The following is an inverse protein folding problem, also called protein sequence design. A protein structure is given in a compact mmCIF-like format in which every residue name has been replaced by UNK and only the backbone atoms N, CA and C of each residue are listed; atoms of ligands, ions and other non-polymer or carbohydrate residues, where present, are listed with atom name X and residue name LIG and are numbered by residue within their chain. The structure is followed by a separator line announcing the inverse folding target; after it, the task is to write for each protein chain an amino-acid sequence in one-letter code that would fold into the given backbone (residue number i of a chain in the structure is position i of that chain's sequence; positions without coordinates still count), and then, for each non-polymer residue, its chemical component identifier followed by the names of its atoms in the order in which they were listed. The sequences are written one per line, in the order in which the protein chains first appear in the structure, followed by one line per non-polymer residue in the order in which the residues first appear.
data_IF_467243262391
#
_entry.id   IF_467243262391
#
_cell.length_a   1.000
_cell.length_b   1.000
_cell.length_c   1.000
_cell.angle_alpha   90.00
_cell.angle_beta   90.00
_cell.angle_gamma   90.00
#
_symmetry.space_group_name_H-M   'P 1'
#
loop_
_entity.id
_entity.type
_entity.pdbx_description
1 polymer ?
#
# COMPACT_ATOMS: atom_id res chain seq x y z
N UNK A 1 -5.58 -3.41 -20.57
CA UNK A 1 -4.22 -3.04 -20.28
C UNK A 1 -3.56 -2.52 -18.94
N UNK A 2 -2.69 -3.59 -18.35
CA UNK A 2 -1.85 -3.23 -17.23
C UNK A 2 -1.28 -1.86 -16.52
N UNK A 3 -1.52 -1.53 -15.71
CA UNK A 3 -0.92 -0.08 -15.34
C UNK A 3 0.52 -0.30 -15.70
N UNK A 4 1.30 0.64 -16.40
CA UNK A 4 2.50 0.64 -16.41
C UNK A 4 3.56 0.83 -14.99
N UNK A 5 4.51 0.20 -14.90
CA UNK A 5 5.24 -0.18 -13.33
C UNK A 5 6.42 1.51 -13.74
N UNK A 6 6.11 2.77 -12.93
CA UNK A 6 6.52 3.75 -13.24
C UNK A 6 7.41 4.35 -12.02
N UNK A 7 7.74 3.13 -10.99
CA UNK A 7 8.04 2.96 -9.81
C UNK A 7 9.09 1.61 -10.36
N UNK A 8 10.01 1.30 -10.69
CA UNK A 8 10.92 0.42 -11.06
C UNK A 8 11.73 -0.35 -10.26
N UNK A 9 12.43 0.76 -10.15
CA UNK A 9 14.24 0.82 -9.32
C UNK A 9 13.77 1.43 -7.43
N UNK A 10 14.66 0.73 -7.04
CA UNK A 10 14.67 0.66 -5.79
C UNK A 10 14.53 2.87 -5.14
N UNK A 11 15.43 3.76 -5.73
CA UNK A 11 15.22 4.52 -5.38
C UNK A 11 13.63 5.07 -5.82
N UNK A 12 13.28 4.96 -6.75
CA UNK A 12 11.32 5.37 -6.93
C UNK A 12 10.29 4.71 -6.31
N UNK A 13 10.97 3.54 -5.67
CA UNK A 13 10.07 2.88 -4.21
C UNK A 13 10.24 3.49 -3.41
N UNK A 14 11.44 4.02 -3.16
CA UNK A 14 11.61 4.50 -2.10
C UNK A 14 10.99 6.14 -1.48
N UNK A 15 10.76 6.72 -3.05
CA UNK A 15 10.10 7.87 -2.96
C UNK A 15 8.49 7.43 -2.88
N UNK A 16 8.18 7.09 -3.19
CA UNK A 16 6.83 6.33 -3.05
C UNK A 16 6.15 5.56 -1.97
N UNK A 17 7.16 5.33 -1.74
CA UNK A 17 7.04 4.06 0.01
C UNK A 17 6.98 5.68 0.73
N UNK A 18 8.04 6.43 1.46
CA UNK A 18 7.93 7.47 2.05
C UNK A 18 7.41 8.79 1.59
N UNK A 19 6.57 9.16 0.52
CA UNK A 19 5.21 9.49 -0.19
C UNK A 19 4.19 9.15 0.91
N UNK A 20 4.13 7.95 0.67
CA UNK A 20 2.70 7.18 1.60
C UNK A 20 2.76 7.54 2.87
N UNK A 21 3.65 7.20 3.53
CA UNK A 21 3.85 7.47 4.77
C UNK A 21 4.01 9.54 5.23
N UNK A 22 4.69 9.87 4.46
CA UNK A 22 4.70 10.72 5.44
C UNK A 22 2.93 11.88 4.85
N UNK A 23 2.08 11.48 3.43
CA UNK A 23 0.81 12.14 3.30
C UNK A 23 0.20 11.38 4.69
N UNK A 24 0.34 10.25 5.30
CA UNK A 24 -0.63 9.82 6.32
C UNK A 24 -0.43 10.08 7.77
N UNK A 25 1.07 10.98 7.97
CA UNK A 25 0.99 11.36 8.96
C UNK A 25 0.24 12.66 8.57
N UNK A 26 0.74 13.72 7.97
CA UNK A 26 0.06 14.89 7.50
C UNK A 26 -1.60 15.00 7.75
N UNK A 27 -2.20 13.71 7.04
CA UNK A 27 -3.22 14.01 7.43
C UNK A 27 -4.09 13.19 8.68
N UNK A 28 -3.19 13.17 9.65
CA UNK A 28 -3.32 12.09 11.02
C UNK A 28 -4.10 10.73 10.71
N UNK A 29 -3.94 10.20 9.65
CA UNK A 29 -4.20 8.93 8.80
C UNK A 29 -3.00 7.64 10.00
N UNK A 30 -3.51 6.90 10.61
CA UNK A 30 -2.79 5.80 11.42
C UNK A 30 -2.21 4.50 10.25
N UNK A 31 -1.61 4.29 9.82
CA UNK A 31 -1.46 3.04 8.59
C UNK A 31 -0.80 1.80 9.70
N UNK A 32 -1.79 0.72 9.38
CA UNK A 32 -1.46 -0.79 10.41
C UNK A 32 -0.52 -1.89 9.14
N UNK A 33 -1.19 -1.18 8.11
CA UNK A 33 -0.57 -2.35 7.10
C UNK A 33 -0.15 -1.52 6.30
N UNK A 34 0.99 -1.53 5.13
CA UNK A 34 1.15 -1.26 3.69
C UNK A 34 2.15 -2.34 2.80
N UNK A 35 1.74 -1.83 2.03
CA UNK A 35 2.46 -2.57 0.70
C UNK A 35 3.22 -1.49 -0.57
N UNK A 36 4.23 -0.73 -0.85
CA UNK A 36 4.23 -0.09 -1.87
C UNK A 36 5.14 -0.71 -3.41
N UNK A 37 4.37 -1.26 -4.28
CA UNK A 37 4.80 -1.76 -5.69
C UNK A 37 5.24 -0.83 -6.52
N UNK A 38 6.08 -1.28 -7.86
CA UNK A 38 6.28 -0.56 -9.19
C UNK A 38 5.20 0.45 -9.52
N UNK A 39 4.04 -0.34 -9.77
CA UNK A 39 2.61 0.34 -10.20
C UNK A 39 1.78 0.55 -9.45
N UNK A 40 1.41 0.62 -8.05
CA UNK A 40 0.47 0.16 -7.28
C UNK A 40 0.67 0.03 -5.56
N UNK A 41 -0.01 0.15 -4.47
CA UNK A 41 0.08 -0.01 -3.47
C UNK A 41 -0.77 -0.30 -2.68
N UNK A 42 -0.76 -0.93 -1.47
CA UNK A 42 -1.66 -1.02 -0.47
C UNK A 42 -1.28 -1.13 0.51
N UNK A 43 -2.78 -0.31 1.48
CA UNK A 43 -2.54 -0.06 3.01
C UNK A 43 -4.05 -0.54 3.92
N UNK A 44 -3.99 -0.89 5.02
CA UNK A 44 -5.00 -0.65 6.13
C UNK A 44 -4.29 0.10 7.02
N UNK A 45 -5.49 1.08 7.67
CA UNK A 45 -5.25 2.27 8.03
C UNK A 45 -6.61 2.94 8.82
N UNK A 46 -6.38 3.39 10.07
CA UNK A 46 -7.41 4.55 10.49
C UNK A 46 -7.49 5.14 10.28
N UNK A 47 -8.65 6.04 9.68
CA UNK A 47 -8.99 7.53 9.78
C UNK A 47 -8.96 8.30 11.22
N UNK A 48 -8.50 9.49 10.46
CA UNK A 48 -8.77 10.53 12.10
C UNK A 48 -9.44 10.36 12.57
N UNK A 49 -10.00 10.87 14.08
CA UNK A 49 -10.89 10.55 15.25
C UNK A 49 -11.53 11.90 15.06
N UNK A 50 -11.97 12.13 14.17
CA UNK A 50 -12.75 13.59 13.38
C UNK A 50 -14.52 13.45 13.23
N UNK A 51 -15.30 13.85 12.55
CA UNK A 51 -16.49 13.32 12.22
C UNK A 51 -16.33 13.38 10.88
N UNK A 52 -15.52 14.43 9.97
CA UNK A 52 -15.25 14.07 8.59
C UNK A 52 -13.78 13.62 8.23
N UNK A 53 -13.00 12.82 9.36
CA UNK A 53 -11.55 11.72 9.17
C UNK A 53 -11.58 11.23 8.07
N UNK A 54 -12.85 10.21 7.74
CA UNK A 54 -12.89 9.07 6.68
C UNK A 54 -12.46 9.76 5.24
N UNK A 55 -13.26 11.45 5.35
CA UNK A 55 -13.47 11.66 3.98
C UNK A 55 -11.93 12.55 3.34
N UNK A 56 -10.71 12.39 4.16
CA UNK A 56 -9.73 13.22 3.99
C UNK A 56 -8.77 12.45 3.27
N UNK A 57 -9.39 10.89 3.43
CA UNK A 57 -8.97 10.02 2.48
C UNK A 57 -8.38 10.50 1.10
N UNK A 58 -9.58 10.95 -0.11
CA UNK A 58 -9.30 11.70 -1.12
C UNK A 58 -8.23 12.95 -1.03
N UNK A 59 -8.34 13.30 -0.54
CA UNK A 59 -7.41 14.36 -0.59
C UNK A 59 -6.03 14.20 0.28
N UNK A 60 -5.69 13.24 0.95
CA UNK A 60 -4.38 12.47 1.30
C UNK A 60 -3.93 11.64 -0.05
N UNK A 61 -4.56 10.96 -0.46
CA UNK A 61 -4.42 10.16 -2.09
C UNK A 61 -4.42 11.20 -3.07
N UNK A 62 -5.13 12.03 -3.28
CA UNK A 62 -4.70 13.22 -4.43
C UNK A 62 -3.74 13.96 -4.36
N UNK A 63 -3.01 14.54 -2.99
CA UNK A 63 -1.76 14.72 -2.43
C UNK A 63 -0.71 13.65 -3.24
N UNK A 64 -1.07 12.43 -3.06
CA UNK A 64 0.56 11.55 -2.97
C UNK A 64 0.21 11.49 -4.43
N UNK A 65 -0.87 11.05 -5.10
CA UNK A 65 -0.58 10.89 -6.97
C UNK A 65 -0.07 11.95 -7.29
N UNK A 66 -0.34 13.66 -6.98
CA UNK A 66 0.09 14.61 -7.68
C UNK A 66 1.37 14.59 -7.13
N UNK A 67 1.87 14.26 -6.02
CA UNK A 67 3.27 14.66 -5.87
C UNK A 67 4.58 13.90 -6.33
N UNK A 68 3.81 12.64 -6.38
CA UNK A 68 4.32 11.55 -7.06
C UNK A 68 4.60 11.36 -8.59
N UNK A 69 3.29 11.65 -9.06
CA UNK A 69 3.35 11.94 -10.77
C UNK A 69 4.23 12.89 -11.44
N UNK A 70 4.37 13.58 -10.06
CA UNK A 70 4.65 15.23 -11.25
C UNK A 70 6.25 14.89 -10.72
N UNK A 71 6.73 14.15 -9.95
CA UNK A 71 8.22 13.99 -9.58
C UNK A 71 8.81 12.66 -10.72
N UNK A 72 8.22 11.37 -10.99
CA UNK A 72 8.32 10.65 -11.71
C UNK A 72 8.74 11.15 -13.00
N UNK A 73 7.79 12.31 -13.83
CA UNK A 73 7.86 12.35 -15.25
C UNK A 73 8.44 13.68 -15.08
N UNK A 74 9.49 14.02 -14.60
CA UNK A 74 10.09 14.87 -14.43
C UNK A 74 11.47 14.25 -14.40
N UNK A 75 11.42 13.14 -13.50
CA UNK A 75 12.36 12.26 -13.93
C UNK A 75 12.64 11.53 -15.19
N UNK A 76 11.46 10.69 -15.87
CA UNK A 76 11.72 10.63 -17.06
C UNK A 76 11.69 11.61 -18.04
N UNK A 77 11.46 12.74 -18.02
CA UNK A 77 11.34 13.63 -18.97
C UNK A 77 10.22 13.10 -19.80
N UNK A 78 8.97 12.94 -19.08
CA UNK A 78 7.69 12.67 -19.99
C UNK A 78 6.09 13.55 -19.28
N UNK A 79 6.73 14.98 -19.55
CA UNK A 79 5.58 15.96 -18.93
C UNK A 79 4.04 15.35 -19.11
N UNK A 80 3.36 15.67 -18.11
CA UNK A 80 1.57 15.09 -18.61
C UNK A 80 1.75 14.00 -18.81
N UNK A 81 2.53 12.91 -18.70
CA UNK A 81 1.98 11.20 -18.62
C UNK A 81 1.00 11.07 -17.26
N UNK A 82 -0.07 10.36 -17.51
CA UNK A 82 -0.89 9.57 -16.34
C UNK A 82 -0.21 8.90 -15.89
N UNK A 83 0.12 8.82 -14.73
CA UNK A 83 1.00 7.72 -13.93
C UNK A 83 -0.01 6.91 -12.52
N UNK A 84 -1.16 7.78 -12.35
CA UNK A 84 -1.79 6.99 -11.60
C UNK A 84 -3.76 7.24 -11.94
N UNK A 85 -3.89 6.09 -11.66
CA UNK A 85 -6.03 5.85 -12.15
C UNK A 85 -6.26 5.90 -10.73
N UNK A 86 -7.75 5.40 -11.22
CA UNK A 86 -8.60 5.66 -10.07
C UNK A 86 -8.27 4.73 -8.49
N UNK A 87 -8.51 5.25 -7.51
CA UNK A 87 -8.40 3.66 -6.40
C UNK A 87 -8.99 3.38 -6.21
N UNK A 88 -9.31 2.23 -5.03
CA UNK A 88 -10.54 1.21 -4.61
C UNK A 88 -10.69 1.76 -3.21
N UNK A 89 -11.14 1.65 -2.40
CA UNK A 89 -11.26 1.59 -0.95
C UNK A 89 -12.63 0.94 -0.91
N UNK A 90 -12.24 0.70 0.57
CA UNK A 90 -13.20 -0.36 1.52
C UNK A 90 -13.50 -0.12 3.08
N UNK A 91 -14.37 0.36 3.52
CA UNK A 91 -14.82 0.34 4.84
C UNK A 91 -14.78 -0.95 5.39
N UNK A 92 -14.07 -0.64 6.54
CA UNK A 92 -14.04 -2.43 6.95
C UNK A 92 -14.55 -2.32 8.23
N UNK A 93 -15.86 -3.12 8.28
CA UNK A 93 -16.81 -3.26 9.92
C UNK A 93 -16.95 -4.27 10.64
N UNK A 94 -15.94 -5.73 9.79
CA UNK A 94 -16.10 -6.70 10.15
C UNK A 94 -14.32 -7.22 10.75
N UNK A 95 -14.33 -7.19 12.01
CA UNK A 95 -12.98 -7.86 12.65
C UNK A 95 -12.08 -9.13 12.12
N UNK A 96 -12.91 -9.92 11.30
CA UNK A 96 -12.04 -11.06 10.61
C UNK A 96 -11.76 -10.27 9.41
N UNK A 97 -12.56 -10.06 8.67
CA UNK A 97 -12.06 -9.16 7.38
C UNK A 97 -11.02 -8.64 7.32
N UNK A 98 -10.96 -7.66 8.67
CA UNK A 98 -9.87 -6.24 8.95
C UNK A 98 -8.43 -6.98 9.18
N UNK A 99 -8.87 -8.27 9.96
CA UNK A 99 -7.26 -9.03 10.07
C UNK A 99 -7.18 -9.89 9.16
N UNK A 100 -8.11 -10.40 8.25
CA UNK A 100 -7.48 -10.78 6.89
C UNK A 100 -6.80 -9.83 6.16
N UNK A 101 -7.52 -8.57 6.45
CA UNK A 101 -6.82 -7.76 5.15
C UNK A 101 -5.49 -7.34 5.61
N UNK A 102 -5.06 -7.05 6.97
CA UNK A 102 -4.13 -6.56 7.38
C UNK A 102 -2.83 -8.11 7.13
N UNK A 103 -3.30 -9.53 7.19
CA UNK A 103 -2.21 -10.63 6.60
C UNK A 103 -2.01 -10.19 4.93
N UNK A 104 -3.04 -9.64 4.33
CA UNK A 104 -2.82 -9.56 2.72
C UNK A 104 -1.79 -8.56 2.18
N UNK A 105 -2.30 -7.53 3.20
CA UNK A 105 -1.00 -6.16 2.90
C UNK A 105 0.18 -6.76 3.49
N UNK A 106 0.31 -7.05 4.60
CA UNK A 106 1.85 -7.29 5.07
C UNK A 106 2.22 -9.00 4.12
N UNK A 107 1.62 -9.91 3.61
CA UNK A 107 2.18 -10.68 2.53
C UNK A 107 2.12 -10.65 1.18
N UNK A 108 1.65 -8.92 0.86
CA UNK A 108 1.37 -8.80 -0.57
C UNK A 108 2.92 -9.34 -1.65
N UNK A 109 3.77 -8.52 -0.91
CA UNK A 109 5.14 -9.03 -2.23
C UNK A 109 5.62 -10.35 -2.00
N UNK A 110 5.29 -11.53 -1.32
CA UNK A 110 5.22 -12.80 -1.45
C UNK A 110 4.33 -13.23 -2.47
N UNK A 111 3.25 -13.05 -2.25
CA UNK A 111 2.44 -13.43 -3.45
C UNK A 111 2.44 -13.09 -4.58
N UNK A 112 3.49 -11.83 -4.76
CA UNK A 112 4.00 -11.55 -5.97
C UNK A 112 5.20 -12.08 -6.54
N UNK A 113 5.58 -12.71 -5.89
CA UNK A 113 7.09 -13.69 -6.11
C UNK A 113 8.29 -12.68 -5.59
N UNK A 114 7.97 -11.60 -5.44
CA UNK A 114 8.96 -10.45 -5.12
C UNK A 114 10.24 -11.05 -3.96
N UNK A 115 9.35 -11.84 -3.00
CA UNK A 115 10.55 -12.00 -2.04
C UNK A 115 9.79 -13.55 -1.15
N UNK A 116 10.92 -14.79 -0.86
CA UNK A 116 10.46 -15.31 -0.27
C UNK A 116 9.29 -15.57 1.13
N UNK A 117 10.43 -13.84 1.70
CA UNK A 117 9.71 -14.04 2.84
C UNK A 117 9.05 -12.34 3.14
N UNK A 118 8.14 -11.95 3.77
CA UNK A 118 7.51 -10.57 3.78
C UNK A 118 8.58 -9.52 4.45
N UNK A 119 9.54 -10.23 5.39
CA UNK A 119 10.13 -9.14 6.24
C UNK A 119 11.32 -8.63 5.48
N UNK A 120 11.51 -9.45 4.18
CA UNK A 120 12.76 -8.68 3.01
C UNK A 120 12.35 -7.47 2.51
N UNK A 121 11.14 -7.80 2.28
CA UNK A 121 10.45 -6.73 1.40
C UNK A 121 10.44 -5.30 2.16
N UNK A 122 11.57 -4.33 1.63
CA UNK A 122 11.93 -3.22 2.24
C UNK A 122 10.48 -1.88 2.11
N UNK A 123 9.84 -2.24 0.94
CA UNK A 123 8.74 -1.14 1.09
C UNK A 123 7.55 -1.57 1.48
N UNK A 124 7.64 -2.94 2.35
CA UNK A 124 6.05 -2.68 3.19
C UNK A 124 6.09 -2.64 4.72
N UNK A 125 4.84 -3.02 5.35
CA UNK A 125 5.12 -2.80 6.85
C UNK A 125 5.78 -4.37 7.72
N UNK A 126 5.97 -5.19 6.99
CA UNK A 126 6.28 -6.25 7.45
C UNK A 126 7.54 -6.47 8.63
N UNK A 127 8.10 -5.93 8.17
CA UNK A 127 9.34 -6.02 9.38
C UNK A 127 9.17 -5.01 10.29
N UNK A 128 8.40 -4.27 10.33
CA UNK A 128 8.01 -2.78 11.50
C UNK A 128 7.20 -3.67 11.96
N UNK A 129 5.87 -4.35 11.62
CA UNK A 129 4.83 -4.89 12.56
C UNK A 129 5.55 -6.32 12.99
N UNK A 130 6.22 -6.83 12.54
CA UNK A 130 7.10 -8.17 13.68
C UNK A 130 8.03 -7.58 14.39
N UNK A 131 8.55 -6.92 14.51
CA UNK A 131 9.29 -6.05 15.36
C UNK A 131 8.71 -5.36 16.56
N UNK A 132 7.11 -4.77 16.44
CA UNK A 132 6.89 -4.16 17.03
C UNK A 132 5.24 -4.75 17.79
N UNK A 133 5.23 -5.42 16.94
CA UNK A 133 3.65 -6.46 17.79
C UNK A 133 3.99 -7.48 18.93
N UNK A 134 3.33 -7.85 19.19
CA UNK A 134 3.27 -8.99 20.29
C UNK A 134 3.27 -10.54 19.37
N UNK A 135 4.53 -11.11 19.43
CA UNK A 135 4.48 -12.72 18.70
C UNK A 135 3.38 -12.93 18.49
N UNK A 136 2.80 -13.99 19.55
CA UNK A 136 1.40 -14.10 19.76
C UNK A 136 0.03 -13.39 18.69
N UNK A 137 0.52 -11.91 18.55
CA UNK A 137 -0.46 -11.44 17.18
C UNK A 137 0.13 -11.35 15.82
N UNK A 138 1.43 -11.49 15.91
CA UNK A 138 1.69 -11.43 14.03
C UNK A 138 1.67 -13.18 14.17
N UNK A 139 1.83 -14.43 14.85
CA UNK A 139 1.17 -15.78 15.03
C UNK A 139 -0.49 -15.61 14.16
N UNK A 140 -1.12 -14.67 14.63
CA UNK A 140 -2.75 -14.76 14.71
C UNK A 140 -3.14 -14.47 13.25
N UNK A 141 -2.98 -13.19 13.23
CA UNK A 141 -2.07 -12.03 12.16
C UNK A 141 -2.09 -13.13 10.70
N UNK A 142 -0.92 -13.61 10.51
CA UNK A 142 -0.73 -14.31 9.30
C UNK A 142 -1.16 -15.70 9.22
N UNK A 143 -2.18 -16.05 10.14
CA UNK A 143 -2.53 -17.50 9.91
C UNK A 143 -4.04 -16.74 9.51
N UNK A 144 -4.55 -15.43 9.25
CA UNK A 144 -5.89 -15.49 8.20
C UNK A 144 -5.70 -15.98 7.05
N UNK A 145 -6.80 -16.72 6.71
CA UNK A 145 -7.12 -16.75 5.28
C UNK A 145 -7.25 -15.61 4.42
N UNK A 146 -6.92 -15.60 3.28
CA UNK A 146 -6.55 -14.27 2.66
C UNK A 146 -7.54 -15.03 1.20
N UNK A 147 -7.85 -16.34 0.71
CA UNK A 147 -8.25 -16.74 -0.69
C UNK A 147 -9.57 -15.79 -0.79
N UNK A 148 -10.44 -15.28 0.17
CA UNK A 148 -11.97 -15.07 -0.03
C UNK A 148 -12.14 -14.07 -0.09
N UNK A 149 -10.84 -12.80 -0.12
CA UNK A 149 -10.82 -11.66 0.11
C UNK A 149 -11.07 -11.14 -1.22
N UNK A 150 -12.32 -10.53 -1.77
CA UNK A 150 -12.33 -9.55 -2.71
C UNK A 150 -11.33 -8.22 -2.56
N UNK A 151 -9.97 -8.19 -3.29
CA UNK A 151 -9.32 -7.21 -3.46
C UNK A 151 -8.66 -7.18 -5.29
N UNK A 152 -8.78 -6.11 -5.64
CA UNK A 152 -8.32 -5.71 -6.56
C UNK A 152 -6.66 -5.73 -6.98
N UNK A 153 -5.71 -6.28 -7.74
CA UNK A 153 -4.54 -6.32 -7.94
C UNK A 153 -4.16 -6.20 -8.55
N UNK A 154 -3.81 -5.41 -9.72
CA UNK A 154 -2.85 -5.46 -10.96
C UNK A 154 -1.55 -5.79 -11.26
N UNK A 155 -0.90 -6.33 -10.03
CA UNK A 155 0.37 -6.30 -10.30
C UNK A 155 0.52 -7.16 -11.35
N UNK A 156 -0.60 -8.68 -11.24
CA UNK A 156 -0.05 -9.98 -12.39
C UNK A 156 -0.55 -10.19 -13.71
N UNK A 157 -0.65 -8.38 -13.73
CA UNK A 157 -1.26 -7.93 -15.14
C UNK A 157 -0.29 -7.63 -16.70
N UNK A 158 0.90 -8.31 -15.68
CA UNK A 158 2.56 -8.66 -17.06
C UNK A 158 2.27 -10.09 -17.47
N UNK A 159 1.50 -10.67 -18.41
CA UNK A 159 1.84 -11.59 -19.24
C UNK A 159 3.35 -11.45 -20.04
N UNK A 160 4.53 -12.02 -19.94
CA UNK A 160 5.47 -11.66 -20.54
C UNK A 160 5.57 -11.85 -22.06
#
# INVERSE_FOLDING_TARGET
MGKEHHFRDADRLQVLHRGLLTVARDFDWQLEAWAVFSNHYHFVGHSPATEDGAESLSQMLGQLHEKTAKWINRLDHTDGRQVWHNFWETRLTYEKSYLARLNYVHQNAVKHGLVPVANRYPWCSAAWFERTARPAQVKTIYAFKTDRLKIFDEYDDLEW
#
